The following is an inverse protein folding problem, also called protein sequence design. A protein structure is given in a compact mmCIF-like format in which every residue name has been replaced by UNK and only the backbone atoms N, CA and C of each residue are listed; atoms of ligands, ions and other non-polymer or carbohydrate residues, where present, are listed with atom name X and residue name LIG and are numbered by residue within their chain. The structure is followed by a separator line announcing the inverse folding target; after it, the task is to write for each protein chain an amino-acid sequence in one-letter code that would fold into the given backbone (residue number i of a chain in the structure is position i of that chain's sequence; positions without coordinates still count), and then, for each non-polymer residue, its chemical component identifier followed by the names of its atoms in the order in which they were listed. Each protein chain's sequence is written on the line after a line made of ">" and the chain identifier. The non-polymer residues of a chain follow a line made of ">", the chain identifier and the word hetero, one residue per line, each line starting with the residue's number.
data_IF_342518299038
#
_entry.id   IF_342518299038
#
_cell.length_a   1.000
_cell.length_b   1.000
_cell.length_c   1.000
_cell.angle_alpha   90.00
_cell.angle_beta   90.00
_cell.angle_gamma   90.00
#
_symmetry.space_group_name_H-M   'P 1'
#
loop_
_entity.id
_entity.type
_entity.pdbx_description
1 polymer ?
#
# COMPACT_ATOMS: atom_id res chain seq x y z
N UNK A 1 19.74 34.95 -12.61
CA UNK A 1 19.24 33.46 -12.45
C UNK A 1 17.75 32.91 -12.67
N UNK A 2 17.50 32.86 -13.03
CA UNK A 2 16.21 32.07 -13.67
C UNK A 2 15.96 31.18 -13.46
N UNK A 3 15.79 30.00 -12.88
CA UNK A 3 15.53 28.89 -13.60
C UNK A 3 16.48 27.60 -12.19
N UNK A 4 15.74 27.56 -11.23
CA UNK A 4 15.73 26.64 -10.12
C UNK A 4 15.01 26.49 -8.84
N UNK A 5 14.17 27.65 -9.35
CA UNK A 5 12.88 27.45 -8.17
C UNK A 5 11.03 26.72 -8.55
N UNK A 6 11.37 25.99 -10.02
CA UNK A 6 9.64 25.48 -10.11
C UNK A 6 10.20 24.28 -10.05
N UNK A 7 11.10 23.33 -9.49
CA UNK A 7 11.12 21.76 -9.51
C UNK A 7 10.78 21.21 -8.10
N UNK A 8 10.70 22.20 -7.05
CA UNK A 8 9.96 21.68 -5.82
C UNK A 8 8.96 22.12 -5.17
N UNK A 9 7.97 23.30 -5.82
CA UNK A 9 6.52 23.55 -5.77
C UNK A 9 5.60 22.66 -6.16
N UNK A 10 5.85 21.85 -7.41
CA UNK A 10 4.99 21.16 -7.84
C UNK A 10 4.57 19.63 -6.69
N UNK A 11 5.67 19.42 -6.19
CA UNK A 11 5.64 18.16 -5.00
C UNK A 11 4.70 18.73 -3.82
N UNK A 12 4.95 19.95 -3.63
CA UNK A 12 4.23 20.69 -2.52
C UNK A 12 2.82 21.02 -2.89
N UNK A 13 2.38 21.38 -3.54
CA UNK A 13 1.11 21.70 -4.03
C UNK A 13 0.26 20.17 -4.36
N UNK A 14 1.02 19.25 -4.73
CA UNK A 14 0.48 17.69 -5.29
C UNK A 14 0.23 17.13 -4.05
N UNK A 15 1.21 16.96 -3.01
CA UNK A 15 0.64 16.65 -1.88
C UNK A 15 -0.08 17.55 -0.86
N UNK A 16 0.03 18.85 -0.92
CA UNK A 16 -0.88 19.44 -0.19
C UNK A 16 -2.47 19.10 -0.67
N UNK A 17 -2.28 19.53 -1.95
CA UNK A 17 -3.89 18.96 -2.62
C UNK A 17 -4.32 17.35 -2.55
N UNK A 18 -3.77 16.70 -2.98
CA UNK A 18 -3.59 15.05 -2.16
C UNK A 18 -4.27 14.70 -0.89
N UNK A 19 -3.25 15.38 0.10
CA UNK A 19 -4.15 15.92 1.64
C UNK A 19 -5.35 16.24 1.58
N UNK A 20 -5.54 17.56 1.04
CA UNK A 20 -6.61 17.87 1.33
C UNK A 20 -7.71 16.79 0.74
N UNK A 21 -7.15 16.43 -0.52
CA UNK A 21 -8.77 15.38 -1.19
C UNK A 21 -8.79 14.08 -0.53
N UNK A 22 -7.60 13.54 0.13
CA UNK A 22 -7.56 12.69 1.07
C UNK A 22 -8.45 13.11 2.31
N UNK A 23 -7.83 13.86 2.82
CA UNK A 23 -9.04 14.81 3.92
C UNK A 23 -10.32 14.63 3.52
N UNK A 24 -10.87 14.86 2.58
CA UNK A 24 -12.39 14.78 2.49
C UNK A 24 -12.78 13.38 2.37
N UNK A 25 -12.21 12.69 1.43
CA UNK A 25 -12.52 11.30 1.12
C UNK A 25 -12.55 10.20 2.36
N UNK A 26 -14.02 10.06 2.58
CA UNK A 26 -14.51 8.64 3.22
C UNK A 26 -13.68 7.83 3.23
N UNK A 27 -13.51 6.81 4.42
CA UNK A 27 -12.50 5.51 4.81
C UNK A 27 -13.08 4.27 3.63
N UNK A 28 -14.18 4.37 2.92
CA UNK A 28 -14.70 3.21 1.87
C UNK A 28 -14.14 4.19 0.73
N UNK A 29 -14.28 5.34 0.16
CA UNK A 29 -13.29 6.00 -0.92
C UNK A 29 -12.13 5.84 -1.28
N UNK A 30 -11.58 5.93 0.09
CA UNK A 30 -9.94 5.48 0.22
C UNK A 30 -9.41 3.94 -0.35
N UNK A 31 -10.45 2.93 0.36
CA UNK A 31 -10.40 1.52 -0.17
C UNK A 31 -10.30 1.78 -1.89
N UNK A 32 -11.53 1.98 -2.45
CA UNK A 32 -11.38 1.94 -4.04
C UNK A 32 -10.29 3.04 -4.31
N UNK A 33 -10.06 4.29 -3.92
CA UNK A 33 -8.84 5.10 -4.62
C UNK A 33 -7.68 4.05 -4.23
N UNK A 34 -7.83 3.33 -3.51
CA UNK A 34 -6.51 2.41 -3.05
C UNK A 34 -6.36 1.55 -4.72
N UNK A 35 -7.32 1.00 -4.92
CA UNK A 35 -7.33 0.39 -6.39
C UNK A 35 -6.92 1.18 -7.25
N UNK A 36 -7.49 2.01 -7.74
CA UNK A 36 -7.12 3.25 -9.12
C UNK A 36 -5.88 4.40 -9.17
N UNK A 37 -5.65 4.45 -7.71
CA UNK A 37 -4.15 5.11 -7.60
C UNK A 37 -3.03 4.37 -6.50
N UNK A 38 -3.19 3.03 -6.96
CA UNK A 38 -2.11 1.93 -6.28
C UNK A 38 -0.80 2.65 -6.01
N UNK A 39 -0.39 3.64 -6.91
CA UNK A 39 1.03 4.45 -7.08
C UNK A 39 1.43 5.34 -5.73
N UNK A 40 0.58 6.08 -5.42
CA UNK A 40 0.27 6.99 -3.86
C UNK A 40 -0.10 6.13 -2.98
N UNK A 41 -0.82 4.36 -2.72
CA UNK A 41 -1.11 3.61 -2.08
C UNK A 41 -0.12 4.31 -0.27
N UNK A 42 0.92 4.20 -0.01
CA UNK A 42 2.10 4.60 0.57
C UNK A 42 1.57 5.89 1.45
N UNK A 43 1.39 7.04 0.53
CA UNK A 43 0.80 8.24 0.60
C UNK A 43 -0.57 8.26 1.31
N UNK A 44 -1.62 7.61 0.92
CA UNK A 44 -3.05 7.10 1.47
C UNK A 44 -2.58 6.59 2.99
N UNK A 45 -1.90 5.53 3.39
CA UNK A 45 -1.72 4.66 4.46
C UNK A 45 -1.15 5.89 5.44
N UNK A 46 -0.04 6.25 4.82
CA UNK A 46 0.59 7.38 6.04
C UNK A 46 -0.53 8.69 6.56
N UNK A 47 -1.27 9.65 5.72
CA UNK A 47 -2.03 9.88 5.89
C UNK A 47 -3.17 9.62 7.05
N UNK A 48 -4.06 8.15 6.59
CA UNK A 48 -4.47 7.55 7.97
C UNK A 48 -4.11 7.55 8.96
N UNK A 49 -2.70 6.91 8.99
CA UNK A 49 -1.68 6.84 10.27
C UNK A 49 -2.00 7.81 11.05
N UNK A 50 -1.82 9.18 10.37
CA UNK A 50 -1.62 10.50 11.06
C UNK A 50 -3.18 10.96 11.40
N UNK A 51 -4.05 9.73 10.69
CA UNK A 51 -5.44 10.41 11.53
C UNK A 51 -6.09 9.75 12.84
N UNK A 52 -4.99 8.41 12.59
CA UNK A 52 -4.95 7.40 14.36
C UNK A 52 -6.27 6.47 13.61
N UNK A 53 -6.29 6.53 12.26
CA UNK A 53 -7.42 5.26 11.72
C UNK A 53 -6.45 4.03 11.76
N UNK A 54 -7.48 3.13 12.50
CA UNK A 54 -7.35 1.81 12.26
C UNK A 54 -6.47 1.31 10.89
N UNK A 55 -5.33 0.93 10.49
CA UNK A 55 -5.22 0.49 9.16
C UNK A 55 -5.26 -0.74 8.75
N UNK A 56 -5.44 -2.19 10.05
CA UNK A 56 -5.85 -3.28 9.86
C UNK A 56 -7.07 -3.31 8.89
N UNK A 57 -7.55 -2.55 8.74
CA UNK A 57 -8.69 -2.74 7.31
C UNK A 57 -8.13 -2.41 5.68
N UNK A 58 -7.08 -1.97 6.09
CA UNK A 58 -6.39 -1.94 4.64
C UNK A 58 -5.05 -3.01 3.90
N UNK A 59 -5.05 -3.47 5.27
CA UNK A 59 -4.29 -4.51 4.99
C UNK A 59 -5.14 -5.58 3.71
N UNK A 60 -6.12 -5.69 3.82
CA UNK A 60 -6.21 -6.48 2.24
C UNK A 60 -6.18 -5.97 1.26
N UNK A 61 -6.82 -5.03 0.86
CA UNK A 61 -6.26 -4.10 -0.26
C UNK A 61 -4.69 -4.31 -0.55
N UNK A 62 -3.95 -4.22 0.45
CA UNK A 62 -2.30 -3.93 0.14
C UNK A 62 -2.07 -5.47 -0.31
N UNK A 63 -2.52 -6.23 0.24
CA UNK A 63 -2.56 -7.59 -0.37
C UNK A 63 -2.71 -8.13 -1.31
N UNK A 64 -3.99 -7.37 -2.09
CA UNK A 64 -4.43 -7.83 -3.04
C UNK A 64 -3.54 -7.24 -4.62
N UNK A 65 -3.15 -5.95 -3.78
CA UNK A 65 -1.74 -5.40 -5.02
C UNK A 65 -0.53 -6.25 -5.50
N UNK A 66 -0.54 -6.73 -3.82
CA UNK A 66 0.74 -8.27 -4.67
C UNK A 66 0.51 -9.37 -5.27
N UNK A 67 -0.67 -10.04 -4.87
CA UNK A 67 -1.24 -10.45 -6.18
C UNK A 67 -1.42 -10.19 -7.29
N UNK A 68 -1.36 -8.87 -7.55
CA UNK A 68 -2.16 -8.30 -8.90
C UNK A 68 -0.85 -8.79 -10.05
N UNK A 69 -1.22 -8.85 -11.24
CA UNK A 69 -0.56 -9.46 -12.44
C UNK A 69 0.88 -8.17 -12.87
N UNK A 70 0.64 -7.53 -12.35
CA UNK A 70 1.60 -5.98 -12.88
C UNK A 70 2.21 -5.74 -11.77
N UNK A 71 3.63 -5.96 -12.26
CA UNK A 71 5.06 -5.90 -11.57
C UNK A 71 4.68 -4.36 -10.51
N UNK A 72 4.71 -3.82 -10.90
CA UNK A 72 4.59 -2.29 -10.64
C UNK A 72 3.60 -2.10 -9.20
N UNK A 73 2.14 -2.39 -9.64
CA UNK A 73 1.21 -2.40 -8.53
C UNK A 73 2.14 -3.49 -7.08
N UNK A 74 2.53 -4.43 -7.26
CA UNK A 74 3.75 -5.51 -6.60
C UNK A 74 4.30 -4.94 -6.00
N UNK A 75 5.10 -3.60 -6.55
CA UNK A 75 6.19 -2.67 -6.03
C UNK A 75 5.70 -1.98 -4.88
N UNK A 76 4.32 -1.09 -5.52
CA UNK A 76 3.69 -0.40 -4.31
C UNK A 76 2.55 -1.08 -3.16
N UNK A 77 2.78 -2.17 -3.57
CA UNK A 77 1.76 -3.03 -2.48
C UNK A 77 3.19 -3.12 -1.86
N UNK A 78 3.76 -4.00 -2.20
CA UNK A 78 5.44 -4.29 -1.00
C UNK A 78 6.19 -3.12 -0.63
N UNK A 79 6.24 -1.79 -1.17
CA UNK A 79 6.28 -0.93 -0.04
C UNK A 79 5.55 -0.62 0.59
N UNK A 80 4.38 -0.63 1.07
CA UNK A 80 3.29 -0.29 1.51
C UNK A 80 3.26 -1.29 2.81
N UNK A 81 3.45 -2.49 2.42
CA UNK A 81 3.49 -3.31 3.10
C UNK A 81 4.21 -3.46 4.29
N UNK A 82 5.57 -2.93 3.74
CA UNK A 82 7.05 -3.13 4.72
C UNK A 82 6.83 -1.62 5.96
N UNK A 83 6.56 -0.66 5.58
CA UNK A 83 6.25 0.69 5.88
C UNK A 83 5.24 0.62 7.14
N UNK A 84 3.99 -0.25 6.85
CA UNK A 84 2.73 0.08 7.39
C UNK A 84 2.20 -1.18 8.08
N UNK A 85 2.82 -2.69 8.15
CA UNK A 85 2.67 -4.03 8.31
C UNK A 85 3.36 -4.50 8.13
N UNK A 86 4.88 -4.50 9.29
CA UNK A 86 6.27 -5.28 9.94
C UNK A 86 5.65 -6.26 9.79
N UNK A 87 4.79 -6.82 10.82
CA UNK A 87 4.53 -8.18 11.28
C UNK A 87 4.79 -9.02 9.33
N UNK A 88 3.55 -8.35 8.54
CA UNK A 88 3.46 -9.27 7.25
C UNK A 88 4.76 -8.91 6.69
N UNK A 89 5.28 -7.78 6.40
CA UNK A 89 6.97 -8.29 5.78
C UNK A 89 7.47 -9.26 6.08
N UNK A 90 7.62 -9.10 7.72
CA UNK A 90 8.03 -10.49 7.51
C UNK A 90 7.73 -11.89 7.64
N UNK A 91 6.46 -12.25 7.78
CA UNK A 91 6.14 -13.38 6.93
C UNK A 91 6.38 -13.60 5.53
N UNK A 92 6.87 -12.35 4.62
CA UNK A 92 6.92 -12.48 3.21
C UNK A 92 8.16 -11.93 3.08
N UNK A 93 9.29 -12.07 4.07
CA UNK A 93 11.11 -11.86 3.97
C UNK A 93 11.17 -11.95 2.60
N UNK A 94 11.09 -13.08 2.41
CA UNK A 94 11.43 -13.69 0.40
C UNK A 94 10.91 -13.32 -0.12
N UNK A 95 9.81 -12.55 -0.68
CA UNK A 95 8.78 -11.97 -1.38
C UNK A 95 9.52 -11.43 -2.35
N UNK A 96 9.50 -11.59 -3.55
CA UNK A 96 9.83 -10.76 -4.82
C UNK A 96 9.15 -10.05 -5.78
N UNK A 97 9.13 -8.84 -5.78
CA UNK A 97 8.10 -8.50 -6.77
C UNK A 97 8.39 -8.82 -8.11
N UNK A 98 9.47 -8.85 -8.50
CA UNK A 98 9.51 -9.24 -9.54
C UNK A 98 9.66 -10.36 -10.41
N UNK A 99 9.39 -11.54 -9.58
CA UNK A 99 8.72 -12.40 -9.39
C UNK A 99 7.75 -13.37 -10.42
N UNK A 100 7.83 -14.01 -10.92
CA UNK A 100 6.24 -14.67 -11.47
C UNK A 100 4.98 -13.77 -11.02
N UNK A 101 3.83 -13.79 -11.61
CA UNK A 101 2.62 -12.92 -10.95
C UNK A 101 2.21 -14.13 -9.69
N UNK A 102 2.02 -15.73 -10.48
CA UNK A 102 1.80 -16.66 -10.24
C UNK A 102 2.82 -17.09 -8.45
N UNK A 103 3.73 -16.84 -8.73
CA UNK A 103 4.72 -17.26 -7.23
C UNK A 103 4.70 -16.11 -6.47
N UNK A 104 4.15 -14.96 -6.85
CA UNK A 104 3.78 -13.92 -5.88
C UNK A 104 2.39 -14.00 -5.32
N UNK A 105 1.44 -14.71 -6.08
CA UNK A 105 -0.05 -14.94 -5.40
C UNK A 105 0.30 -16.46 -4.10
N UNK A 106 1.09 -17.41 -4.68
CA UNK A 106 1.18 -18.42 -3.98
C UNK A 106 1.85 -18.10 -2.65
N UNK A 107 2.74 -16.84 -2.86
CA UNK A 107 3.62 -16.68 -1.32
C UNK A 107 2.92 -15.94 -0.65
N UNK A 108 2.03 -15.14 -1.21
CA UNK A 108 0.83 -14.02 -0.15
C UNK A 108 -0.49 -15.42 0.31
N UNK A 109 -0.93 -15.92 -0.74
CA UNK A 109 -2.05 -17.02 0.27
C UNK A 109 -0.97 -18.21 1.33
N UNK A 110 0.20 -18.60 1.25
CA UNK A 110 1.03 -19.11 2.35
C UNK A 110 1.48 -18.56 3.33
N UNK A 111 2.15 -17.17 3.10
CA UNK A 111 1.76 -16.40 4.38
C UNK A 111 0.63 -15.79 5.05
N UNK A 112 -0.90 -15.91 4.54
CA UNK A 112 -2.29 -15.76 5.10
C UNK A 112 -2.32 -16.89 5.93
N UNK A 113 -1.99 -18.19 5.24
CA UNK A 113 -1.92 -19.65 5.75
C UNK A 113 -1.36 -19.41 7.02
N UNK A 114 -0.41 -19.20 6.96
CA UNK A 114 0.43 -19.17 8.16
C UNK A 114 0.17 -18.11 9.59
N UNK A 115 -0.60 -17.33 8.66
CA UNK A 115 -1.09 -15.95 10.13
C UNK A 115 -2.30 -16.29 10.81
N UNK A 116 -3.25 -17.10 10.07
CA UNK A 116 -4.42 -17.59 10.93
C UNK A 116 -4.44 -18.35 12.17
N UNK A 117 -3.85 -18.68 13.02
CA UNK A 117 -4.05 -19.24 14.65
C UNK A 117 -5.72 -20.44 13.81
N UNK A 118 -5.18 -21.74 13.62
CA UNK A 118 -5.74 -22.85 13.49
C UNK A 118 -7.02 -22.49 14.41
N UNK A 119 -8.04 -21.76 14.54
CA UNK A 119 -9.05 -21.98 15.61
C UNK A 119 -8.85 -23.63 15.27
N UNK A 120 -8.93 -24.48 16.53
CA UNK A 120 -8.79 -25.95 16.12
C UNK A 120 -10.08 -26.14 17.24
N UNK A 121 -10.87 -26.79 16.05
CA UNK A 121 -12.31 -27.47 16.57
C UNK A 121 -11.79 -28.13 17.72
#
# INVERSE_FOLDING_TARGET
>A
MVGYGVGGLPFFFVARFLNNDLRRADPASLSQRLEAEYFISHLILAELAQRGEDLAKYEEPILQLLRSESGDRRRHGWASLRFFYPARAEALADYKYEAPAEECRKQVEEALAKGRPVEQA
#
